data_IF_449244312435
#
_entry.id   IF_449244312435
#
_cell.length_a   1.000
_cell.length_b   1.000
_cell.length_c   1.000
_cell.angle_alpha   90.00
_cell.angle_beta   90.00
_cell.angle_gamma   90.00
#
_symmetry.space_group_name_H-M   'P 1'
#
loop_
_entity.id
_entity.type
_entity.pdbx_description
1 polymer ?
#
# COMPACT_ATOMS: atom_id res chain seq x y z
N UNK A 1 4.43 -45.55 -49.02
CA UNK A 1 5.63 -44.44 -48.50
C UNK A 1 5.36 -43.73 -47.62
N UNK A 2 4.43 -42.84 -47.08
CA UNK A 2 4.40 -42.30 -46.35
C UNK A 2 4.50 -42.86 -44.64
N UNK A 3 4.40 -44.35 -44.79
CA UNK A 3 4.72 -44.46 -43.17
C UNK A 3 5.83 -44.82 -43.11
N UNK A 4 6.61 -44.93 -44.24
CA UNK A 4 8.37 -45.15 -43.76
C UNK A 4 9.39 -43.96 -43.42
N UNK A 5 8.80 -42.76 -43.67
CA UNK A 5 9.30 -41.30 -43.39
C UNK A 5 8.98 -41.07 -42.34
N UNK A 6 8.03 -41.55 -41.57
CA UNK A 6 7.39 -41.11 -40.47
C UNK A 6 7.76 -41.89 -38.97
N UNK A 7 8.40 -43.09 -39.21
CA UNK A 7 9.27 -43.67 -38.60
C UNK A 7 10.73 -43.59 -38.71
N UNK A 8 10.92 -43.45 -39.98
CA UNK A 8 12.62 -43.08 -39.57
C UNK A 8 12.85 -41.75 -39.09
N UNK A 9 11.76 -40.52 -38.85
CA UNK A 9 12.02 -39.10 -38.45
C UNK A 9 11.77 -39.39 -36.74
N UNK A 10 11.26 -40.27 -36.58
CA UNK A 10 10.84 -40.89 -34.90
C UNK A 10 12.27 -41.23 -34.19
N UNK A 11 12.48 -42.30 -34.97
CA UNK A 11 14.07 -43.07 -34.50
C UNK A 11 15.16 -41.96 -34.67
N UNK A 12 15.37 -41.24 -36.07
CA UNK A 12 16.52 -40.24 -35.49
C UNK A 12 15.95 -38.99 -34.33
N UNK A 13 15.05 -38.63 -34.11
CA UNK A 13 14.49 -37.44 -32.82
C UNK A 13 15.05 -38.15 -31.74
N UNK A 14 14.72 -39.53 -31.55
CA UNK A 14 14.65 -40.18 -30.57
C UNK A 14 16.38 -40.36 -30.27
N UNK A 15 17.13 -41.07 -31.36
CA UNK A 15 18.39 -41.26 -30.68
C UNK A 15 19.55 -39.57 -30.78
N UNK A 16 18.96 -38.79 -31.31
CA UNK A 16 19.49 -37.44 -30.95
C UNK A 16 19.07 -36.79 -29.52
N UNK A 17 18.30 -37.34 -29.08
CA UNK A 17 17.50 -36.68 -27.85
C UNK A 17 18.43 -37.92 -26.93
N UNK A 18 18.14 -38.70 -27.16
CA UNK A 18 19.05 -39.44 -26.03
C UNK A 18 20.44 -39.69 -25.88
N UNK A 19 20.92 -38.89 -27.20
CA UNK A 19 22.49 -38.91 -27.10
C UNK A 19 23.28 -38.00 -25.53
N UNK A 20 24.33 -38.96 -25.08
CA UNK A 20 24.79 -37.91 -23.98
C UNK A 20 25.40 -36.94 -24.03
N UNK A 21 25.38 -36.65 -25.01
CA UNK A 21 26.17 -34.81 -25.96
C UNK A 21 24.91 -34.23 -25.87
N UNK A 22 24.39 -34.47 -26.49
CA UNK A 22 22.45 -33.90 -26.49
C UNK A 22 22.14 -33.20 -24.68
N UNK A 23 21.91 -34.43 -24.07
CA UNK A 23 22.05 -34.47 -22.36
C UNK A 23 22.77 -33.82 -21.62
N UNK A 24 23.87 -33.26 -22.14
CA UNK A 24 24.93 -32.91 -21.24
C UNK A 24 24.86 -31.07 -22.03
N UNK A 25 24.47 -31.27 -22.71
CA UNK A 25 23.91 -29.59 -23.53
C UNK A 25 22.74 -28.70 -22.80
N UNK A 26 22.01 -29.74 -22.50
CA UNK A 26 20.72 -29.49 -22.41
C UNK A 26 20.46 -28.97 -20.68
N UNK A 27 21.63 -30.17 -20.07
CA UNK A 27 22.17 -30.04 -18.59
C UNK A 27 22.76 -28.65 -18.48
N UNK A 28 24.08 -28.79 -19.79
CA UNK A 28 24.62 -27.21 -18.85
C UNK A 28 23.68 -25.90 -19.64
N UNK A 29 22.92 -25.92 -20.67
CA UNK A 29 22.16 -24.74 -20.99
C UNK A 29 20.79 -24.28 -20.11
N UNK A 30 20.36 -25.53 -18.93
CA UNK A 30 19.55 -25.68 -17.92
C UNK A 30 20.12 -24.95 -16.87
N UNK A 31 21.63 -25.82 -16.60
CA UNK A 31 22.52 -25.21 -15.25
C UNK A 31 22.72 -23.55 -15.70
N UNK A 32 23.34 -23.36 -16.72
CA UNK A 32 23.31 -21.54 -16.77
C UNK A 32 22.21 -21.02 -16.76
N UNK A 33 21.33 -21.31 -17.50
CA UNK A 33 20.04 -20.54 -17.40
C UNK A 33 19.52 -20.36 -16.09
N UNK A 34 19.75 -21.26 -15.34
CA UNK A 34 19.46 -21.71 -13.60
C UNK A 34 20.13 -20.50 -13.02
N UNK A 35 21.52 -20.78 -13.15
CA UNK A 35 22.63 -19.82 -12.63
C UNK A 35 22.77 -18.46 -12.85
N UNK A 36 22.64 -18.21 -14.08
CA UNK A 36 22.53 -16.51 -14.35
C UNK A 36 21.14 -15.72 -14.35
N UNK A 37 20.23 -16.86 -14.87
CA UNK A 37 18.39 -16.12 -15.11
C UNK A 37 17.94 -16.20 -13.66
N UNK A 38 18.10 -17.04 -12.66
CA UNK A 38 17.75 -16.86 -11.59
C UNK A 38 17.83 -15.47 -10.64
N UNK A 39 19.78 -15.56 -10.48
CA UNK A 39 19.82 -14.19 -9.78
C UNK A 39 19.26 -12.85 -10.00
N UNK A 40 19.54 -13.16 -11.72
CA UNK A 40 18.96 -11.85 -12.68
C UNK A 40 17.25 -11.28 -12.47
N UNK A 41 16.66 -12.38 -12.39
CA UNK A 41 15.40 -12.25 -12.36
C UNK A 41 14.87 -12.05 -10.91
N UNK A 42 15.30 -12.70 -9.82
CA UNK A 42 15.12 -12.02 -8.37
C UNK A 42 15.90 -10.13 -8.19
N UNK A 43 16.80 -9.92 -8.69
CA UNK A 43 16.76 -8.43 -8.82
C UNK A 43 15.97 -8.04 -9.66
N UNK A 44 15.72 -8.01 -10.73
CA UNK A 44 14.36 -7.70 -11.57
C UNK A 44 13.00 -7.60 -10.43
N UNK A 45 12.91 -8.63 -10.05
CA UNK A 45 11.68 -8.81 -8.77
C UNK A 45 11.73 -7.71 -7.90
N UNK A 46 12.88 -7.62 -7.30
CA UNK A 46 13.70 -6.97 -6.00
C UNK A 46 13.50 -5.50 -6.44
N UNK A 47 13.69 -4.94 -7.55
CA UNK A 47 13.50 -3.54 -8.28
C UNK A 47 12.35 -3.33 -8.82
N UNK A 48 11.71 -4.05 -9.40
CA UNK A 48 10.07 -4.07 -9.84
C UNK A 48 9.20 -3.85 -7.86
N UNK A 49 9.19 -4.51 -6.87
CA UNK A 49 8.57 -5.03 -6.06
C UNK A 49 8.73 -4.52 -4.79
N UNK A 50 10.18 -4.00 -4.46
CA UNK A 50 10.81 -3.35 -3.20
C UNK A 50 11.43 -2.18 -3.08
N UNK A 51 11.84 -1.83 -4.67
CA UNK A 51 12.76 -0.19 -4.72
C UNK A 51 11.79 0.69 -4.99
N UNK A 52 11.36 1.78 -4.46
CA UNK A 52 10.98 2.79 -4.43
C UNK A 52 10.73 3.53 -5.44
N UNK A 53 12.33 3.52 -6.62
CA UNK A 53 12.95 4.15 -7.29
C UNK A 53 12.35 3.42 -8.66
N UNK A 54 12.05 2.30 -8.56
CA UNK A 54 10.99 1.69 -9.97
C UNK A 54 9.40 2.98 -10.60
N UNK A 55 9.13 2.89 -9.16
CA UNK A 55 7.44 3.48 -9.35
C UNK A 55 8.29 5.24 -10.33
N UNK A 56 9.47 5.73 -10.02
CA UNK A 56 9.94 6.96 -10.59
C UNK A 56 10.13 6.63 -11.81
N UNK A 57 10.35 5.54 -12.64
CA UNK A 57 11.35 5.32 -13.36
C UNK A 57 10.37 5.03 -14.52
N UNK A 58 8.41 5.29 -14.42
CA UNK A 58 7.33 5.64 -15.78
C UNK A 58 6.83 6.69 -15.12
N UNK A 59 6.82 7.46 -14.16
CA UNK A 59 5.79 8.54 -14.10
C UNK A 59 6.52 9.14 -12.56
N UNK A 60 5.84 10.94 -12.66
CA UNK A 60 6.78 11.43 -11.70
C UNK A 60 5.90 10.67 -10.24
N UNK A 61 6.79 10.53 -9.43
CA UNK A 61 6.20 9.64 -7.90
C UNK A 61 7.53 10.82 -7.05
N UNK A 62 8.25 11.77 -7.35
CA UNK A 62 9.85 12.15 -6.19
C UNK A 62 8.58 12.30 -5.17
N UNK A 63 7.81 12.92 -4.94
CA UNK A 63 7.12 13.90 -3.85
C UNK A 63 6.30 11.94 -2.57
N UNK A 64 5.86 11.33 -3.45
CA UNK A 64 5.51 10.10 -3.22
C UNK A 64 6.20 9.35 -2.15
N UNK A 65 7.39 9.57 -3.32
CA UNK A 65 8.40 8.43 -2.55
C UNK A 65 9.37 8.98 -1.09
N UNK A 66 9.54 10.33 -1.64
CA UNK A 66 10.11 11.25 -0.27
C UNK A 66 9.29 10.93 1.05
N UNK A 67 8.06 11.08 0.61
CA UNK A 67 6.96 11.28 1.65
C UNK A 67 7.06 9.81 2.65
N UNK A 68 6.94 8.61 2.25
CA UNK A 68 6.64 6.97 2.20
C UNK A 68 8.22 7.04 2.88
N UNK A 69 9.54 7.18 2.18
CA UNK A 69 10.61 7.27 2.65
C UNK A 69 11.31 7.68 4.13
N UNK A 70 10.44 8.55 4.42
CA UNK A 70 10.43 9.61 5.90
C UNK A 70 9.15 8.82 6.89
N UNK A 71 8.23 8.19 6.22
CA UNK A 71 7.35 7.48 7.23
C UNK A 71 8.04 5.88 7.85
N UNK A 72 7.42 5.83 8.60
CA UNK A 72 7.33 4.64 9.31
C UNK A 72 7.13 3.41 8.65
N UNK A 73 6.57 3.73 7.11
CA UNK A 73 5.99 2.63 6.81
C UNK A 73 7.12 2.01 5.72
N UNK A 74 8.22 2.65 5.27
CA UNK A 74 8.97 2.80 4.39
C UNK A 74 10.61 1.19 5.17
N UNK A 75 10.56 1.70 6.80
CA UNK A 75 10.73 0.30 7.36
C UNK A 75 10.46 -0.54 7.56
N UNK A 76 8.81 -1.59 6.73
CA UNK A 76 8.18 -2.40 6.94
C UNK A 76 7.54 -3.03 5.60
N UNK A 77 7.05 -1.87 5.06
CA UNK A 77 6.00 -1.86 3.66
C UNK A 77 7.44 -1.64 2.52
N UNK A 78 6.20 -1.93 1.48
CA UNK A 78 7.02 -1.36 -0.27
C UNK A 78 5.86 -0.58 -0.87
N UNK A 79 5.83 0.24 -1.68
CA UNK A 79 4.82 0.83 -2.51
C UNK A 79 3.57 -0.42 -3.00
N UNK A 80 4.31 -1.50 -3.02
CA UNK A 80 3.34 -2.65 -3.43
C UNK A 80 2.51 -3.11 -2.39
N UNK A 81 2.64 -2.86 -1.52
CA UNK A 81 2.03 -3.67 -0.40
C UNK A 81 0.83 -2.48 -0.37
N UNK A 82 0.66 -1.34 -0.87
CA UNK A 82 -0.10 -0.46 -0.64
C UNK A 82 -1.19 0.10 -2.28
N UNK A 83 -0.27 -0.02 -3.16
CA UNK A 83 -1.02 -0.32 -4.39
C UNK A 83 -1.05 -1.27 -5.35
N UNK A 84 -1.76 -1.97 -5.82
CA UNK A 84 -2.04 -3.04 -6.41
C UNK A 84 -1.95 -2.66 -7.73
N UNK A 85 -0.88 -3.51 -8.50
CA UNK A 85 -0.59 -3.46 -9.36
C UNK A 85 -0.78 -4.73 -10.29
N UNK A 86 -2.12 -5.09 -10.73
CA UNK A 86 -2.05 -6.68 -11.31
C UNK A 86 -0.41 -6.81 -13.04
N UNK A 87 -0.17 -7.79 -12.32
CA UNK A 87 1.01 -8.26 -13.35
C UNK A 87 0.74 -8.00 -15.00
N UNK A 88 -0.25 -8.22 -15.45
CA UNK A 88 -0.74 -8.10 -16.78
C UNK A 88 -0.77 -6.53 -16.76
N UNK A 89 -0.51 -5.40 -15.81
CA UNK A 89 -0.39 -3.90 -16.25
C UNK A 89 1.23 -3.81 -16.45
N UNK A 90 2.29 -5.16 -16.22
CA UNK A 90 3.77 -4.44 -16.51
C UNK A 90 4.01 -4.16 -17.92
N UNK A 91 3.70 -4.97 -18.56
CA UNK A 91 3.96 -4.70 -20.22
C UNK A 91 2.95 -3.61 -20.67
N UNK A 92 1.81 -2.73 -20.22
CA UNK A 92 1.44 -1.97 -20.91
C UNK A 92 2.56 -0.61 -20.20
N UNK A 93 2.88 -0.66 -18.69
CA UNK A 93 3.88 0.35 -17.84
C UNK A 93 4.80 0.40 -18.92
N UNK A 94 5.90 -0.54 -19.12
CA UNK A 94 6.48 -0.50 -20.05
C UNK A 94 6.52 -0.57 -21.57
N UNK A 95 5.57 -0.31 -22.45
CA UNK A 95 5.40 0.34 -23.25
C UNK A 95 5.13 1.22 -23.08
N UNK A 96 4.15 1.97 -22.01
CA UNK A 96 4.65 3.41 -21.99
C UNK A 96 5.97 4.18 -21.24
N UNK A 97 6.31 3.89 -20.59
CA UNK A 97 7.67 4.08 -20.18
C UNK A 97 8.80 4.20 -21.26
N UNK A 98 8.76 3.53 -22.18
CA UNK A 98 9.40 3.57 -22.85
C UNK A 98 9.11 4.55 -24.68
N UNK A 99 7.79 4.12 -24.59
CA UNK A 99 7.60 5.10 -26.14
C UNK A 99 6.48 6.06 -25.62
N UNK A 100 5.55 5.56 -24.72
CA UNK A 100 4.57 7.38 -24.67
C UNK A 100 4.42 7.64 -22.83
N UNK A 101 6.01 8.13 -22.41
CA UNK A 101 6.02 8.98 -21.21
C UNK A 101 5.37 9.83 -21.12
N UNK A 102 4.41 10.20 -20.00
CA UNK A 102 3.45 10.73 -19.48
C UNK A 102 4.23 12.16 -19.20
N UNK A 103 3.96 13.47 -19.75
CA UNK A 103 4.87 14.22 -19.32
C UNK A 103 4.51 15.42 -18.56
N UNK A 104 3.33 15.47 -18.08
CA UNK A 104 2.81 16.17 -16.41
C UNK A 104 1.68 15.11 -16.05
N UNK A 105 1.89 15.41 -14.20
CA UNK A 105 1.27 14.72 -13.63
C UNK A 105 -0.36 14.23 -14.06
N UNK A 106 -0.98 15.31 -14.79
CA UNK A 106 -2.86 14.87 -14.80
C UNK A 106 -2.85 14.01 -15.97
N UNK A 107 -1.76 13.69 -16.92
CA UNK A 107 -2.05 12.21 -17.77
C UNK A 107 -1.78 11.27 -16.88
N UNK A 108 -1.46 10.86 -15.77
CA UNK A 108 -1.56 9.81 -14.86
C UNK A 108 -2.72 9.79 -14.32
N UNK A 109 -3.54 8.64 -14.14
CA UNK A 109 -4.67 8.38 -13.58
C UNK A 109 -3.97 8.34 -12.20
N UNK A 110 -4.96 9.28 -11.06
CA UNK A 110 -4.36 8.72 -9.49
C UNK A 110 -4.26 7.04 -9.31
N UNK A 111 -3.85 6.71 -8.47
CA UNK A 111 -3.87 5.29 -8.02
C UNK A 111 -4.64 5.55 -6.97
N UNK A 112 -5.92 4.64 -7.09
CA UNK A 112 -6.21 4.40 -6.13
C UNK A 112 -6.32 3.53 -4.56
N UNK A 113 -5.75 3.74 -3.61
CA UNK A 113 -6.01 3.20 -2.38
C UNK A 113 -7.07 2.94 -1.20
N UNK A 114 -7.98 2.40 -1.22
CA UNK A 114 -8.92 1.57 -0.64
C UNK A 114 -8.39 1.67 1.12
N UNK A 115 -9.43 2.21 1.87
CA UNK A 115 -9.01 1.56 3.47
C UNK A 115 -8.57 0.75 3.69
N UNK A 116 -9.61 -0.49 3.17
CA UNK A 116 -9.25 -1.80 3.41
C UNK A 116 -7.85 -1.92 3.36
N UNK A 117 -7.38 -1.52 2.61
CA UNK A 117 -5.74 -2.30 2.31
C UNK A 117 -4.73 -1.54 3.85
N UNK A 118 -5.40 -0.73 4.73
CA UNK A 118 -4.94 -0.45 5.80
C UNK A 118 -5.29 -0.93 6.89
N UNK A 119 -6.67 -1.50 6.97
CA UNK A 119 -7.11 -2.28 7.62
C UNK A 119 -6.91 -3.95 7.66
N UNK A 120 -5.97 -4.05 6.38
CA UNK A 120 -5.21 -5.66 6.64
C UNK A 120 -4.10 -5.62 7.59
N UNK A 121 -3.38 -4.11 7.76
CA UNK A 121 -2.13 -4.32 8.26
C UNK A 121 -2.20 -3.98 10.03
N UNK A 122 -3.39 -2.86 10.15
CA UNK A 122 -4.00 -2.00 11.33
C UNK A 122 -5.14 -2.41 12.01
N UNK A 123 -5.99 -3.15 11.56
CA UNK A 123 -7.03 -3.62 12.62
C UNK A 123 -6.80 -4.99 12.61
N UNK A 124 -7.43 -5.47 13.83
CA UNK A 124 -7.64 -7.04 14.39
C UNK A 124 -8.36 -8.00 13.70
N UNK A 125 -9.71 -6.61 13.08
CA UNK A 125 -10.91 -7.77 12.20
C UNK A 125 -11.24 -7.34 11.04
N UNK A 126 -9.48 -6.57 10.10
CA UNK A 126 -9.75 -5.96 8.87
C UNK A 126 -10.21 -6.61 7.95
N UNK A 127 -10.94 -6.58 6.89
CA UNK A 127 -11.14 -7.17 5.06
C UNK A 127 -10.31 -8.23 4.90
N UNK A 128 -10.50 -9.10 4.41
CA UNK A 128 -9.51 -10.17 3.68
C UNK A 128 -9.72 -9.28 2.18
N UNK A 129 -8.52 -8.65 1.81
CA UNK A 129 -8.38 -8.44 0.66
C UNK A 129 -6.86 -8.97 0.38
N UNK A 130 -5.77 -9.22 -0.65
CA UNK A 130 -5.70 -9.75 -1.54
C UNK A 130 -4.29 -8.47 -1.59
N UNK A 131 -3.06 -8.76 -0.92
CA UNK A 131 -2.08 -7.80 -0.75
C UNK A 131 -1.21 -8.31 -1.71
N UNK A 132 -0.60 -7.33 -2.94
CA UNK A 132 0.04 -7.48 -3.98
C UNK A 132 1.67 -7.47 -3.57
N UNK A 133 2.10 -6.65 -2.51
CA UNK A 133 3.19 -6.34 -2.08
C UNK A 133 3.61 -7.53 -1.41
N UNK A 134 4.87 -7.83 -1.30
CA UNK A 134 6.19 -8.67 -0.62
C UNK A 134 5.72 -8.84 1.13
N UNK A 135 5.41 -8.12 1.53
CA UNK A 135 5.11 -8.10 3.12
C UNK A 135 4.56 -9.75 3.26
N UNK A 136 5.34 -10.74 4.51
CA UNK A 136 5.22 -11.70 5.10
C UNK A 136 3.71 -11.72 5.68
N UNK A 137 3.19 -12.31 6.21
CA UNK A 137 2.06 -12.65 7.02
C UNK A 137 2.62 -12.09 8.58
N UNK A 138 3.66 -12.80 8.65
CA UNK A 138 4.14 -12.74 10.51
C UNK A 138 4.68 -11.09 10.31
N UNK A 139 5.53 -10.43 9.73
CA UNK A 139 5.32 -8.82 9.54
C UNK A 139 4.22 -7.98 9.84
N UNK A 140 2.91 -8.59 8.97
CA UNK A 140 1.89 -7.76 9.14
C UNK A 140 1.25 -8.26 10.76
N UNK A 141 1.23 -9.18 10.78
CA UNK A 141 0.85 -9.74 12.39
C UNK A 141 1.56 -9.30 13.43
N UNK A 142 2.86 -8.18 13.19
CA UNK A 142 3.84 -7.49 14.26
C UNK A 142 3.23 -6.46 14.30
N UNK A 143 2.44 -5.83 12.89
CA UNK A 143 2.25 -4.20 13.20
C UNK A 143 1.14 -3.73 13.69
N UNK A 144 1.40 -2.98 14.59
CA UNK A 144 0.19 -2.32 15.70
C UNK A 144 -0.84 -1.94 14.99
N UNK A 145 -1.78 -2.81 16.00
CA UNK A 145 -3.30 -2.63 15.93
C UNK A 145 -4.00 -1.39 16.15
N UNK A 146 -4.05 -0.40 15.33
CA UNK A 146 -4.53 0.52 15.59
C UNK A 146 -5.97 0.73 16.09
N UNK A 147 -7.30 0.16 15.73
CA UNK A 147 -8.21 0.31 16.13
C UNK A 147 -8.52 -0.39 17.31
N UNK A 148 -7.48 -1.21 18.02
CA UNK A 148 -7.74 -1.26 19.52
C UNK A 148 -7.27 -0.34 20.21
N UNK A 149 -6.79 0.94 19.82
CA UNK A 149 -5.98 2.14 20.31
C UNK A 149 -7.58 2.96 21.13
N UNK A 150 -7.69 3.08 22.21
CA UNK A 150 -8.61 4.07 22.43
C UNK A 150 -10.06 5.23 22.06
N UNK A 151 -9.05 6.11 21.22
CA UNK A 151 -9.30 6.81 20.27
C UNK A 151 -9.90 6.62 18.94
N UNK A 152 -9.04 5.56 18.13
CA UNK A 152 -9.30 5.41 16.99
C UNK A 152 -10.72 4.54 17.00
N UNK A 153 -10.61 3.33 18.38
CA UNK A 153 -12.22 2.55 18.42
C UNK A 153 -13.25 3.83 18.64
N UNK A 154 -13.05 4.96 19.44
CA UNK A 154 -14.13 5.63 19.48
C UNK A 154 -14.76 6.65 18.20
N UNK A 155 -14.27 6.17 17.05
CA UNK A 155 -14.06 6.93 15.58
C UNK A 155 -14.52 5.76 14.85
N UNK A 156 -13.47 4.61 14.91
CA UNK A 156 -13.79 3.38 13.72
C UNK A 156 -15.24 2.80 14.13
N UNK A 157 -15.76 3.02 15.62
CA UNK A 157 -17.14 2.42 15.82
C UNK A 157 -18.27 3.19 15.73
N UNK A 158 -18.09 4.57 14.71
CA UNK A 158 -19.15 5.38 15.07
C UNK A 158 -19.51 4.95 13.50
N UNK A 159 -21.56 4.70 13.19
CA UNK A 159 -22.21 4.16 12.74
C UNK A 159 -22.21 5.96 11.34
N UNK A 160 -21.60 6.88 11.85
CA UNK A 160 -21.48 8.62 10.94
C UNK A 160 -20.54 8.93 11.06
N UNK A 161 -19.82 9.99 10.27
CA UNK A 161 -18.83 11.08 10.56
C UNK A 161 -19.64 12.46 11.10
N UNK A 162 -20.90 12.22 11.41
CA UNK A 162 -21.76 13.25 12.26
C UNK A 162 -21.89 13.07 13.57
N UNK A 163 -20.60 13.95 14.70
CA UNK A 163 -20.31 13.47 16.05
C UNK A 163 -21.99 13.92 16.73
N UNK A 164 -21.90 12.95 17.49
CA UNK A 164 -23.38 13.00 18.26
C UNK A 164 -23.22 14.40 19.39
N UNK A 165 -24.17 15.05 19.52
CA UNK A 165 -23.73 16.17 20.14
C UNK A 165 -22.97 15.83 22.18
N UNK A 166 -21.99 16.61 21.87
CA UNK A 166 -21.27 16.39 23.31
C UNK A 166 -21.53 16.80 24.27
N UNK A 167 -21.36 16.98 25.38
CA UNK A 167 -21.31 17.69 26.33
C UNK A 167 -20.47 18.71 26.23
N UNK A 168 -21.39 20.35 26.05
CA UNK A 168 -20.63 21.81 26.12
C UNK A 168 -20.94 22.23 24.49
N UNK A 169 -21.16 21.34 23.15
CA UNK A 169 -21.91 22.11 21.81
C UNK A 169 -22.61 22.79 21.68
N UNK A 170 -23.08 23.44 21.78
CA UNK A 170 -23.97 25.23 21.48
C UNK A 170 -25.12 24.51 20.54
N UNK A 171 -24.82 23.45 19.58
CA UNK A 171 -25.97 23.80 18.38
C UNK A 171 -25.42 21.97 18.09
N UNK A 172 -26.09 21.40 16.85
CA UNK A 172 -24.98 19.97 16.47
C UNK A 172 -24.54 20.57 14.89
N UNK A 173 -23.50 20.08 14.86
CA UNK A 173 -22.62 20.55 13.93
C UNK A 173 -23.48 20.60 12.62
N UNK A 174 -23.37 21.25 11.50
CA UNK A 174 -23.57 21.36 10.57
C UNK A 174 -22.71 20.05 9.64
N UNK A 175 -23.89 19.06 9.36
CA UNK A 175 -22.75 18.14 8.29
C UNK A 175 -21.75 18.31 7.42
N UNK A 176 -20.19 18.15 7.59
CA UNK A 176 -19.41 18.32 7.06
C UNK A 176 -19.61 18.13 5.72
N UNK A 177 -19.42 19.15 4.89
CA UNK A 177 -19.58 18.87 3.34
C UNK A 177 -18.99 17.81 2.78
N UNK A 178 -19.79 16.90 2.06
CA UNK A 178 -19.10 16.00 1.07
C UNK A 178 -17.78 15.74 0.80
N UNK A 179 -16.72 14.90 1.59
CA UNK A 179 -15.40 14.65 0.52
C UNK A 179 -15.59 13.65 -0.53
N UNK A 180 -15.04 14.82 -1.99
CA UNK A 180 -15.36 14.12 -2.99
C UNK A 180 -14.76 12.74 -3.28
N UNK A 181 -13.94 12.60 -2.24
CA UNK A 181 -12.24 11.67 -2.51
C UNK A 181 -13.06 10.15 -2.12
N UNK A 182 -14.20 10.09 -1.26
CA UNK A 182 -14.63 8.59 -0.73
C UNK A 182 -15.15 7.53 -1.59
N UNK A 183 -15.21 7.79 -2.76
CA UNK A 183 -16.23 7.06 -3.57
C UNK A 183 -17.45 6.71 -3.30
N UNK A 184 -18.12 7.18 -2.16
CA UNK A 184 -19.39 7.14 -1.61
C UNK A 184 -20.49 8.39 -2.37
N UNK A 185 -21.24 8.64 -2.81
CA UNK A 185 -22.00 9.56 -3.33
C UNK A 185 -22.18 10.35 -2.52
N UNK A 186 -22.51 11.66 -3.31
CA UNK A 186 -22.45 13.25 -2.74
C UNK A 186 -23.68 12.65 -1.79
N UNK A 187 -23.70 13.05 -0.13
CA UNK A 187 -24.65 13.12 0.57
C UNK A 187 -25.23 11.65 1.32
N UNK A 188 -24.18 10.61 1.13
CA UNK A 188 -24.72 9.74 1.70
C UNK A 188 -24.27 9.21 3.23
N UNK A 189 -24.68 9.35 3.68
CA UNK A 189 -23.49 9.10 5.74
C UNK A 189 -22.91 7.78 5.70
N UNK A 190 -22.02 7.75 5.90
CA UNK A 190 -21.17 6.34 6.29
C UNK A 190 -20.17 6.31 7.63
N UNK A 191 -19.81 5.23 7.68
CA UNK A 191 -18.88 4.85 9.00
C UNK A 191 -17.67 5.27 8.75
N UNK A 192 -17.20 5.87 9.88
CA UNK A 192 -15.48 7.03 9.63
C UNK A 192 -15.02 5.72 9.48
N UNK A 193 -13.76 5.99 8.23
CA UNK A 193 -12.96 5.13 7.77
C UNK A 193 -11.52 5.90 8.36
N UNK A 194 -10.18 5.22 7.62
CA UNK A 194 -9.20 5.21 7.94
C UNK A 194 -8.71 6.92 7.43
N UNK A 195 -8.85 6.83 6.15
CA UNK A 195 -8.78 8.13 5.24
C UNK A 195 -9.46 9.17 5.08
N UNK A 196 -10.46 9.25 6.29
CA UNK A 196 -11.07 10.41 6.62
C UNK A 196 -10.08 11.19 7.64
N UNK A 197 -9.22 10.64 8.48
CA UNK A 197 -8.28 11.51 9.18
C UNK A 197 -7.07 11.05 8.88
N UNK A 198 -6.80 10.43 7.72
CA UNK A 198 -4.91 9.98 7.11
C UNK A 198 -4.71 10.39 5.44
N UNK A 199 -5.75 10.64 5.03
CA UNK A 199 -5.89 11.19 3.59
C UNK A 199 -6.05 13.04 3.54
N UNK A 200 -6.40 13.65 4.68
CA UNK A 200 -6.40 14.71 3.87
C UNK A 200 -7.45 14.87 3.27
N UNK A 201 -7.59 16.51 2.33
CA UNK A 201 -8.44 16.95 1.76
C UNK A 201 -8.45 16.36 -0.01
N UNK A 202 -7.16 15.89 -0.19
CA UNK A 202 -7.00 15.89 -1.47
C UNK A 202 -6.89 13.52 -1.61
N UNK A 203 -7.23 13.28 -0.46
CA UNK A 203 -6.01 11.40 -0.15
C UNK A 203 -4.55 11.77 -0.46
N UNK A 204 -4.00 12.70 -0.04
CA UNK A 204 -2.56 12.38 -0.06
C UNK A 204 -2.08 11.49 0.48
N UNK A 205 -2.39 9.92 1.06
CA UNK A 205 -2.02 8.90 1.78
C UNK A 205 -0.48 9.27 1.72
N UNK A 206 0.22 9.70 1.11
CA UNK A 206 1.44 10.05 1.21
C UNK A 206 1.80 10.87 2.52
N UNK A 207 0.77 11.76 2.81
CA UNK A 207 1.07 12.50 3.95
C UNK A 207 -0.14 11.90 5.05
N UNK A 208 0.47 10.55 5.70
CA UNK A 208 0.26 10.00 6.49
C UNK A 208 0.06 10.90 7.70
N UNK A 209 -0.24 11.56 7.95
CA UNK A 209 0.00 12.19 9.50
C UNK A 209 -1.40 12.92 9.58
N UNK A 210 -2.18 12.75 10.29
CA UNK A 210 -3.69 12.88 10.51
C UNK A 210 -3.12 14.39 11.53
N UNK A 211 -3.72 15.53 10.87
CA UNK A 211 -3.52 16.57 11.70
C UNK A 211 -4.83 17.45 12.06
N UNK A 212 -4.44 18.33 13.30
CA UNK A 212 -5.95 18.71 13.80
C UNK A 212 -7.19 19.58 12.61
N UNK A 213 -6.27 19.43 11.83
CA UNK A 213 -7.56 20.15 10.59
C UNK A 213 -8.31 19.42 10.15
N UNK A 214 -7.93 17.86 10.17
CA UNK A 214 -8.85 16.65 9.74
C UNK A 214 -9.69 16.62 11.15
N UNK A 215 -9.71 16.63 12.36
CA UNK A 215 -10.24 16.50 13.27
C UNK A 215 -11.61 18.12 13.43
N UNK A 216 -11.39 19.23 12.68
CA UNK A 216 -12.37 20.01 12.85
C UNK A 216 -13.08 19.77 11.22
N UNK A 217 -12.71 18.93 10.64
CA UNK A 217 -13.64 19.01 9.81
C UNK A 217 -15.23 18.22 10.13
N UNK A 218 -14.79 17.53 10.95
CA UNK A 218 -16.60 17.04 11.67
C UNK A 218 -16.49 17.15 13.31
N UNK A 219 -15.41 17.94 13.82
CA UNK A 219 -15.64 18.52 14.94
C UNK A 219 -15.97 20.38 14.53
N UNK A 220 -16.32 21.11 14.17
CA UNK A 220 -16.62 22.22 13.56
C UNK A 220 -16.85 23.22 15.20
N UNK A 221 -16.52 24.28 15.13
CA UNK A 221 -16.62 25.14 16.39
C UNK A 221 -16.18 24.54 17.42
N UNK A 222 -14.92 23.38 18.15
CA UNK A 222 -14.27 22.99 18.93
C UNK A 222 -13.05 23.45 19.03
N UNK A 223 -12.80 24.29 19.82
CA UNK A 223 -11.80 25.29 19.97
C UNK A 223 -11.04 25.10 21.01
N UNK A 224 -9.81 24.07 21.58
CA UNK A 224 -9.59 24.14 22.89
C UNK A 224 -8.97 25.41 23.26
N UNK A 225 -8.89 25.82 24.55
CA UNK A 225 -8.14 26.43 25.01
C UNK A 225 -7.18 26.53 26.40
N UNK A 226 -6.02 26.93 26.67
CA UNK A 226 -5.26 26.72 27.77
C UNK A 226 -6.07 27.43 29.35
N UNK A 227 -5.56 27.78 30.09
CA UNK A 227 -6.02 28.76 30.71
C UNK A 227 -5.48 30.60 30.81
N UNK A 228 -4.80 30.48 29.53
CA UNK A 228 -4.55 32.01 29.32
C UNK A 228 -5.58 32.47 28.06
N UNK A 229 -6.23 31.05 27.53
CA UNK A 229 -7.26 31.99 26.22
C UNK A 229 -6.13 31.12 24.97
N UNK A 230 -5.53 30.50 25.07
CA UNK A 230 -4.54 30.33 24.02
C UNK A 230 -4.98 29.53 23.70
N UNK A 231 -5.24 28.86 21.99
CA UNK A 231 -5.70 28.36 21.22
C UNK A 231 -4.87 26.58 21.19
N UNK A 232 -5.48 25.72 21.58
CA UNK A 232 -4.67 23.98 21.69
C UNK A 232 -4.85 23.79 20.09
N UNK A 233 -3.80 22.78 19.64
CA UNK A 233 -4.23 21.61 18.86
C UNK A 233 -5.24 20.69 19.59
N UNK A 234 -5.79 19.61 18.98
CA UNK A 234 -6.97 18.85 19.32
C UNK A 234 -5.82 17.61 19.69
N UNK A 235 -4.66 17.59 19.04
CA UNK A 235 -3.75 16.39 19.13
C UNK A 235 -2.40 16.56 20.62
N UNK A 236 -2.83 17.88 20.91
CA UNK A 236 -1.80 18.76 22.12
C UNK A 236 -2.30 18.18 23.61
N UNK A 237 -3.78 17.22 23.57
CA UNK A 237 -4.07 16.42 24.71
C UNK A 237 -4.19 14.92 24.08
N UNK A 238 -5.16 14.93 23.35
CA UNK A 238 -5.62 13.31 22.55
C UNK A 238 -4.44 12.92 22.13
N UNK A 239 -3.14 13.23 21.36
CA UNK A 239 -2.10 12.64 20.83
C UNK A 239 -1.66 11.28 21.16
N UNK A 240 -1.88 11.10 21.84
CA UNK A 240 -1.83 9.81 22.65
C UNK A 240 -2.75 8.63 22.99
N UNK A 241 -3.75 9.07 23.03
CA UNK A 241 -5.08 8.29 22.90
C UNK A 241 -4.74 7.70 21.49
N UNK A 242 -4.68 8.24 20.52
CA UNK A 242 -4.43 7.73 19.08
C UNK A 242 -2.81 6.58 18.83
N UNK A 243 -1.95 7.76 19.35
CA UNK A 243 -0.81 6.36 19.84
C UNK A 243 -1.18 4.79 20.76
N UNK A 244 -1.30 3.29 20.13
CA UNK A 244 -1.72 2.71 20.55
C UNK A 244 -0.67 2.20 21.90
N UNK A 245 -0.67 1.71 22.64
CA UNK A 245 0.14 1.41 23.85
C UNK A 245 0.98 0.31 22.72
N UNK A 246 2.23 0.95 22.15
CA UNK A 246 3.45 0.27 21.18
C UNK A 246 3.74 -0.74 22.60
N UNK A 247 3.44 -2.18 21.99
CA UNK A 247 4.20 -2.96 22.67
C UNK A 247 5.71 -2.81 22.57
N UNK A 248 6.63 -2.82 23.77
CA UNK A 248 7.65 -3.00 23.77
C UNK A 248 8.87 -3.42 22.35
N UNK A 249 8.90 -2.98 21.21
CA UNK A 249 9.37 -3.72 20.27
C UNK A 249 10.59 -3.83 20.54
N UNK A 250 10.92 -5.56 20.66
CA UNK A 250 12.12 -5.98 20.87
C UNK A 250 12.78 -5.65 18.85
N UNK A 251 13.48 -4.34 18.72
CA UNK A 251 13.98 -4.22 17.41
C UNK A 251 14.40 -5.95 16.69
N UNK A 252 13.55 -6.38 16.21
CA UNK A 252 14.13 -7.45 14.96
C UNK A 252 15.42 -7.51 14.12
N UNK A 253 16.60 -8.13 14.59
CA UNK A 253 17.73 -7.68 14.11
C UNK A 253 17.56 -7.81 12.54
N UNK A 254 18.92 -7.03 11.97
CA UNK A 254 18.67 -6.64 10.22
C UNK A 254 19.12 -7.88 9.72
N UNK A 255 19.28 -8.73 10.24
CA UNK A 255 19.30 -10.42 10.28
C UNK A 255 18.37 -10.81 9.70
N UNK A 256 17.27 -10.74 10.49
CA UNK A 256 15.99 -11.46 10.47
C UNK A 256 15.22 -10.83 9.53
N UNK A 257 15.49 -9.77 9.06
CA UNK A 257 14.57 -8.65 8.04
C UNK A 257 14.73 -9.07 6.64
N UNK A 258 16.08 -9.46 6.14
CA UNK A 258 16.42 -9.88 4.90
C UNK A 258 16.55 -11.23 4.88
#
# INVERSE_FOLDING_TARGET
>A
MIRSALGWLRSTAAYVVGSPITLGLVAIAGLSGAGAGVPAGQKLYDYMWRDPVFCGDCHIHDYANIAWERSVHAQLTTCHDCHRVPIRHYPRNLVMAVFARPQTPEEVPNAHVGAVLCERCHAVEGMEEELTGPMPEELRGAVTKIDQSPLHRVHLDAESRTPERYHGGREPATPPEPHPAGGHGEGEEHAIACLDCHGGKDLEVHTFEASARDCVACHEGITPEDEHGASLSCLDCHGRGFVGSQPEHTMLSDEEVR
#
